data_IF_469400082803
#
_entry.id   IF_469400082803
#
_cell.length_a   1.000
_cell.length_b   1.000
_cell.length_c   1.000
_cell.angle_alpha   90.00
_cell.angle_beta   90.00
_cell.angle_gamma   90.00
#
_symmetry.space_group_name_H-M   'P 1'
#
loop_
_entity.id
_entity.type
_entity.pdbx_description
1 polymer ?
#
# COMPACT_ATOMS: atom_id res chain seq x y z
N UNK A 1 -4.44 10.11 -12.72
CA UNK A 1 -3.83 9.24 -13.18
C UNK A 1 -3.00 8.52 -12.00
N UNK A 2 -3.26 7.00 -11.96
CA UNK A 2 -2.27 6.43 -10.92
C UNK A 2 -1.85 5.00 -11.30
N UNK A 3 -0.78 4.47 -11.15
CA UNK A 3 0.12 3.53 -11.44
C UNK A 3 0.41 2.77 -11.05
N UNK A 4 0.63 1.23 -10.69
CA UNK A 4 0.91 0.67 -10.02
C UNK A 4 1.70 -1.13 -11.10
N UNK A 5 2.80 -1.44 -10.05
CA UNK A 5 2.68 -3.21 -10.54
C UNK A 5 2.16 -3.41 -9.51
N UNK A 6 1.24 -5.29 -9.89
CA UNK A 6 0.35 -5.88 -9.05
C UNK A 6 0.32 -7.51 -9.27
N UNK A 7 0.77 -7.90 -8.58
CA UNK A 7 1.15 -9.71 -8.58
C UNK A 7 -0.58 -9.94 -7.13
N UNK A 8 -0.95 -11.52 -7.98
CA UNK A 8 -2.36 -11.80 -6.96
C UNK A 8 -1.71 -13.08 -6.85
N UNK A 9 -2.35 -13.68 -5.74
CA UNK A 9 -1.90 -14.65 -4.78
C UNK A 9 -3.46 -15.33 -4.62
N UNK A 10 -3.08 -16.42 -4.38
CA UNK A 10 -4.56 -16.93 -3.53
C UNK A 10 -3.73 -17.73 -2.66
N UNK A 11 -4.23 -17.92 -1.40
CA UNK A 11 -4.13 -18.94 -0.62
C UNK A 11 -5.77 -19.26 0.60
N UNK A 12 -6.11 -20.33 0.01
CA UNK A 12 -7.52 -20.59 0.83
C UNK A 12 -8.01 -19.93 0.57
N UNK A 13 -9.01 -19.41 1.22
CA UNK A 13 -9.99 -18.20 0.70
C UNK A 13 -10.08 -17.07 0.56
N UNK A 14 -8.43 -16.52 0.83
CA UNK A 14 -7.59 -15.01 1.00
C UNK A 14 -7.33 -14.97 -0.07
N UNK A 15 -7.66 -14.05 -0.73
CA UNK A 15 -6.72 -13.22 -1.88
C UNK A 15 -5.63 -12.03 -1.40
N UNK A 16 -4.31 -12.78 -1.58
CA UNK A 16 -2.94 -11.67 -1.15
C UNK A 16 -2.32 -11.03 -2.34
N UNK A 17 -2.69 -9.81 -2.32
CA UNK A 17 -2.21 -8.70 -3.39
C UNK A 17 -1.15 -8.43 -2.91
N UNK A 18 -0.35 -7.98 -3.58
CA UNK A 18 1.28 -7.56 -3.72
C UNK A 18 1.29 -6.09 -4.48
N UNK A 19 1.33 -4.96 -4.18
CA UNK A 19 1.23 -3.67 -5.06
C UNK A 19 2.79 -3.25 -4.84
N UNK A 20 2.92 -2.54 -5.90
CA UNK A 20 4.19 -1.96 -5.97
C UNK A 20 3.95 -0.28 -6.66
N UNK A 21 3.86 0.25 -5.29
CA UNK A 21 3.30 1.78 -6.23
C UNK A 21 4.55 2.79 -5.82
N UNK A 22 4.33 3.99 -6.44
CA UNK A 22 5.79 4.69 -6.49
C UNK A 22 6.58 5.35 -5.42
N UNK A 23 5.83 5.00 -3.96
CA UNK A 23 6.18 5.74 -2.35
C UNK A 23 6.36 4.29 -1.50
N UNK A 24 6.50 3.23 -2.10
CA UNK A 24 6.31 1.96 -1.69
C UNK A 24 5.59 0.72 -1.91
N UNK A 25 5.78 -0.35 -1.37
CA UNK A 25 5.39 -1.72 -1.53
C UNK A 25 4.70 -1.80 -0.02
N UNK A 26 3.11 -2.36 -1.08
CA UNK A 26 1.75 -3.12 0.30
C UNK A 26 1.20 -4.36 -0.42
N UNK A 27 1.07 -4.69 0.82
CA UNK A 27 0.06 -6.11 1.04
C UNK A 27 -1.66 -5.78 1.18
N UNK A 28 -2.13 -6.33 0.57
CA UNK A 28 -3.71 -6.23 0.25
C UNK A 28 -3.85 -7.41 0.56
N UNK A 29 -4.85 -7.86 1.78
CA UNK A 29 -5.56 -9.28 1.75
C UNK A 29 -7.27 -8.80 2.00
N UNK A 30 -7.49 -9.88 0.91
CA UNK A 30 -9.31 -10.06 1.02
C UNK A 30 -10.11 -11.55 1.45
N UNK A 31 -11.10 -11.51 1.79
CA UNK A 31 -11.32 -12.33 2.26
C UNK A 31 -12.94 -11.94 3.61
N UNK A 32 -12.79 -13.41 4.36
CA UNK A 32 -14.06 -13.14 5.94
C UNK A 32 -12.50 -12.70 6.29
N UNK A 33 -13.13 -12.36 7.79
CA UNK A 33 -12.50 -12.05 8.89
C UNK A 33 -11.40 -12.54 9.28
N UNK A 34 -11.94 -13.98 9.68
CA UNK A 34 -11.47 -15.31 10.35
C UNK A 34 -10.25 -15.95 9.14
N UNK A 35 -10.65 -15.88 7.93
CA UNK A 35 -9.43 -16.24 6.85
C UNK A 35 -8.21 -15.07 6.77
N UNK A 36 -8.93 -14.02 7.29
CA UNK A 36 -7.86 -12.53 7.46
C UNK A 36 -6.64 -12.42 8.54
N UNK A 37 -7.48 -12.82 9.62
CA UNK A 37 -6.83 -13.03 10.83
C UNK A 37 -5.53 -14.37 10.65
N UNK A 38 -6.17 -14.99 10.19
CA UNK A 38 -4.91 -16.55 10.06
C UNK A 38 -4.18 -16.42 8.62
N UNK A 39 -4.10 -15.37 7.64
CA UNK A 39 -3.43 -15.17 6.81
C UNK A 39 -1.86 -14.25 7.47
N UNK A 40 -2.96 -12.77 7.78
CA UNK A 40 -1.99 -12.40 8.19
C UNK A 40 -0.92 -12.80 9.78
N UNK A 41 -1.36 -13.78 10.40
CA UNK A 41 -0.44 -14.66 11.18
C UNK A 41 0.34 -15.34 10.41
N UNK A 42 0.31 -15.96 9.33
CA UNK A 42 0.79 -17.02 8.58
C UNK A 42 2.36 -16.22 7.64
N UNK A 43 2.16 -14.86 7.62
CA UNK A 43 2.21 -14.08 6.98
C UNK A 43 3.17 -13.34 7.47
N UNK A 44 3.28 -13.97 9.30
CA UNK A 44 4.14 -12.72 10.27
C UNK A 44 3.91 -11.53 10.39
N UNK A 45 2.69 -10.63 9.74
CA UNK A 45 2.06 -9.70 9.48
C UNK A 45 1.36 -8.98 10.56
N UNK A 46 1.16 -7.61 11.22
CA UNK A 46 0.83 -7.33 12.32
C UNK A 46 -0.53 -6.67 11.95
N UNK A 47 -1.92 -7.27 12.63
CA UNK A 47 -3.23 -6.74 12.41
C UNK A 47 -3.40 -5.45 12.79
N UNK A 48 -2.50 -4.93 14.15
CA UNK A 48 -2.98 -4.05 14.59
C UNK A 48 -1.95 -2.53 13.69
N UNK A 49 -1.22 -2.47 12.94
CA UNK A 49 -0.69 -2.11 11.82
C UNK A 49 -0.75 -1.83 10.54
N UNK A 50 -2.55 -2.36 10.29
CA UNK A 50 -3.23 -2.18 8.81
C UNK A 50 -3.90 -0.75 8.82
N UNK A 51 -3.46 -0.35 6.92
CA UNK A 51 -3.29 0.81 6.85
C UNK A 51 -5.18 0.61 6.54
N UNK A 52 -6.06 1.96 6.91
CA UNK A 52 -7.40 2.19 6.73
C UNK A 52 -8.00 3.04 5.18
N UNK A 53 -6.61 3.84 5.01
CA UNK A 53 -6.95 4.16 4.05
C UNK A 53 -6.20 3.77 2.86
N UNK A 54 -6.90 4.07 1.90
CA UNK A 54 -6.36 3.87 0.28
C UNK A 54 -5.17 4.44 -0.13
N UNK A 55 -4.40 4.12 -1.04
CA UNK A 55 -3.22 4.88 -2.18
C UNK A 55 -3.52 6.10 -2.59
N UNK A 56 -4.81 6.82 -2.52
CA UNK A 56 -4.95 7.74 -2.85
C UNK A 56 -4.72 9.15 -1.53
N UNK A 57 -5.94 8.30 -0.55
CA UNK A 57 -5.41 8.86 0.91
C UNK A 57 -3.97 8.72 1.36
N UNK A 58 -2.98 7.86 0.79
CA UNK A 58 -1.82 8.07 1.26
C UNK A 58 -0.98 9.18 0.58
N UNK A 59 -1.12 8.84 -0.97
CA UNK A 59 -0.85 9.93 -1.42
C UNK A 59 -0.95 11.73 -1.02
N UNK A 60 -2.45 12.25 -1.02
CA UNK A 60 -2.88 12.83 -0.30
C UNK A 60 -1.82 13.63 0.86
N UNK A 61 -2.05 12.46 1.83
CA UNK A 61 -1.01 12.63 2.94
C UNK A 61 0.52 13.11 2.73
N UNK A 62 1.11 12.12 1.64
CA UNK A 62 2.41 12.16 1.07
C UNK A 62 2.50 13.42 0.40
N UNK A 63 1.93 14.08 0.11
CA UNK A 63 1.93 15.16 -0.67
C UNK A 63 2.13 16.45 -0.10
N UNK A 64 0.83 16.46 1.04
CA UNK A 64 0.93 17.58 1.91
C UNK A 64 2.04 17.43 2.93
N UNK A 65 2.94 16.22 3.05
CA UNK A 65 4.25 16.34 3.72
C UNK A 65 4.98 16.83 2.95
N UNK A 66 5.52 16.18 2.15
CA UNK A 66 6.72 16.68 1.25
C UNK A 66 6.44 17.94 0.13
N UNK A 67 5.10 18.60 0.41
CA UNK A 67 4.93 19.65 -0.89
C UNK A 67 4.96 19.51 -2.43
N UNK A 68 4.39 17.96 -2.49
CA UNK A 68 4.78 17.86 -4.26
C UNK A 68 3.72 17.95 -4.87
N UNK A 69 4.28 18.98 -6.39
CA UNK A 69 3.94 19.68 -6.70
C UNK A 69 2.94 19.34 -8.10
N UNK A 70 2.46 17.45 -8.28
CA UNK A 70 1.94 17.00 -9.16
C UNK A 70 0.66 16.28 -8.21
N UNK A 71 -0.32 15.91 -9.07
CA UNK A 71 -1.94 15.21 -8.41
C UNK A 71 -1.44 13.83 -8.50
N UNK A 72 -0.80 13.50 -10.08
CA UNK A 72 -0.72 12.33 -10.83
C UNK A 72 -0.04 11.31 -10.22
N UNK A 73 -0.66 10.00 -9.34
CA UNK A 73 0.73 8.94 -8.66
C UNK A 73 1.36 8.31 -9.63
N UNK A 74 2.24 8.46 -10.94
CA UNK A 74 2.63 7.91 -11.63
C UNK A 74 4.09 8.06 -11.36
N UNK A 75 5.21 6.45 -11.93
CA UNK A 75 6.50 6.47 -11.59
C UNK A 75 7.33 7.18 -11.78
N UNK A 76 7.16 7.93 -12.81
CA UNK A 76 7.85 9.46 -13.66
C UNK A 76 7.22 10.28 -12.93
N UNK A 77 6.45 10.49 -11.85
CA UNK A 77 6.19 11.88 -11.21
C UNK A 77 7.35 11.73 -10.04
N UNK A 78 7.52 10.67 -9.38
CA UNK A 78 8.27 10.42 -8.38
C UNK A 78 9.93 9.90 -8.93
N UNK A 79 10.09 9.88 -9.93
CA UNK A 79 11.51 9.49 -10.31
C UNK A 79 12.58 10.83 -9.66
N UNK A 80 13.45 9.98 -8.99
CA UNK A 80 14.75 11.32 -8.32
C UNK A 80 14.00 11.68 -7.31
N UNK A 81 13.07 11.10 -6.43
CA UNK A 81 12.69 11.69 -5.21
C UNK A 81 12.63 10.86 -4.07
N UNK A 82 13.08 11.23 -3.16
CA UNK A 82 13.26 10.76 -2.05
C UNK A 82 11.95 10.62 -1.33
N UNK A 83 10.91 10.20 -0.99
CA UNK A 83 9.50 9.79 -1.14
C UNK A 83 9.16 8.41 -0.35
N UNK A 84 9.26 8.45 0.91
CA UNK A 84 8.75 6.90 1.30
C UNK A 84 7.26 7.01 1.99
N UNK A 85 6.60 5.37 2.03
CA UNK A 85 5.50 6.11 3.05
C UNK A 85 5.65 5.90 4.16
N UNK A 86 6.75 5.59 4.60
CA UNK A 86 6.85 6.02 5.85
C UNK A 86 7.54 7.09 6.84
N UNK A 87 7.28 7.92 5.92
CA UNK A 87 7.53 9.46 6.46
C UNK A 87 6.13 9.66 7.00
N UNK A 88 5.26 8.96 6.59
CA UNK A 88 3.48 9.59 7.19
C UNK A 88 3.34 8.22 8.03
N UNK A 89 3.60 7.15 8.04
CA UNK A 89 3.36 5.84 8.75
C UNK A 89 3.99 5.93 10.76
N UNK A 90 3.65 6.09 11.24
CA UNK A 90 3.98 5.93 12.72
C UNK A 90 3.81 4.71 13.40
#
# INVERSE_FOLDING_TARGET
MYEKYRETFTWQDVEIVLDELPYGNFVELEGDEGGLKTAVSHLNLNWQNRILTNYLGLMAQLKAHHNLPFNDLTFANFDGLNVSIADILV
#
